data_IF_384194978966
#
_entry.id   IF_384194978966
#
_cell.length_a   1.000
_cell.length_b   1.000
_cell.length_c   1.000
_cell.angle_alpha   90.00
_cell.angle_beta   90.00
_cell.angle_gamma   90.00
#
_symmetry.space_group_name_H-M   'P 1'
#
loop_
_entity.id
_entity.type
_entity.pdbx_description
1 polymer ?
#
# COMPACT_ATOMS: atom_id res chain seq x y z
N UNK A 1 -4.19 8.59 -6.52
CA UNK A 1 -3.56 7.32 -5.87
C UNK A 1 -2.90 6.65 -5.14
N UNK A 2 -1.84 7.23 -4.90
CA UNK A 2 -0.57 6.86 -4.29
C UNK A 2 -1.01 5.87 -2.55
N UNK A 3 -2.08 6.92 -2.45
CA UNK A 3 -2.41 6.30 -0.78
C UNK A 3 -3.22 5.11 -0.84
N UNK A 4 -3.15 4.47 -1.64
CA UNK A 4 -3.53 2.99 -0.99
C UNK A 4 -2.74 2.21 -1.38
N UNK A 5 -1.59 2.33 -1.72
CA UNK A 5 0.22 1.59 -1.37
C UNK A 5 0.49 2.01 -0.06
N UNK A 6 -0.31 2.93 1.04
CA UNK A 6 0.20 3.38 2.28
C UNK A 6 -0.28 1.68 2.93
N UNK A 7 0.77 1.04 3.55
CA UNK A 7 0.55 0.41 4.55
C UNK A 7 -0.40 0.53 5.61
N UNK A 8 -1.70 -0.21 5.99
CA UNK A 8 -2.76 0.31 6.84
C UNK A 8 -3.27 1.10 6.16
N UNK A 9 -3.51 1.93 5.07
CA UNK A 9 -4.90 2.03 4.13
C UNK A 9 -5.60 1.46 3.92
N UNK A 10 -7.18 1.88 4.21
CA UNK A 10 -8.15 0.95 4.21
C UNK A 10 -9.40 1.83 4.00
N UNK A 11 -10.40 1.50 3.03
CA UNK A 11 -11.78 2.14 2.94
C UNK A 11 -12.69 1.75 3.75
N UNK A 12 -12.35 0.20 4.24
CA UNK A 12 -12.97 -0.92 5.01
C UNK A 12 -13.61 -0.36 6.18
N UNK A 13 -15.14 0.28 6.30
CA UNK A 13 -15.14 0.66 7.71
C UNK A 13 -14.68 -0.69 8.78
N UNK A 14 -14.81 -0.27 9.88
CA UNK A 14 -14.53 -1.39 10.78
C UNK A 14 -15.86 -2.04 11.30
N UNK A 15 -15.62 -3.06 10.26
CA UNK A 15 -17.03 -4.18 10.71
C UNK A 15 -17.32 -3.81 12.23
N UNK A 16 -18.14 -3.21 12.91
CA UNK A 16 -19.32 -3.26 14.16
C UNK A 16 -18.93 -4.98 14.34
N UNK A 17 -18.19 -4.90 15.24
CA UNK A 17 -17.80 -6.01 16.33
C UNK A 17 -19.21 -7.09 15.87
N UNK A 18 -19.22 -7.84 15.02
CA UNK A 18 -19.97 -9.30 15.74
C UNK A 18 -19.30 -9.73 16.69
N UNK A 19 -20.10 -9.79 17.54
CA UNK A 19 -19.55 -10.42 18.57
C UNK A 19 -19.47 -11.95 19.04
N UNK A 20 -17.98 -11.85 19.30
CA UNK A 20 -17.12 -13.00 20.02
C UNK A 20 -15.77 -12.63 19.77
N UNK A 21 -15.21 -12.86 21.26
CA UNK A 21 -13.64 -12.56 21.25
C UNK A 21 -12.99 -13.33 20.32
N UNK A 22 -12.02 -12.88 19.97
CA UNK A 22 -11.07 -13.43 19.39
C UNK A 22 -11.00 -13.30 17.57
N UNK A 23 -10.90 -11.97 16.72
CA UNK A 23 -10.12 -11.97 15.50
C UNK A 23 -8.97 -10.79 15.18
N UNK A 24 -8.44 -10.22 15.79
CA UNK A 24 -7.29 -9.42 15.52
C UNK A 24 -6.36 -9.77 15.65
N UNK A 25 -6.37 -11.46 15.79
CA UNK A 25 -5.67 -12.31 16.01
C UNK A 25 -4.82 -12.97 14.68
N UNK A 26 -3.76 -12.37 14.36
CA UNK A 26 -2.71 -13.37 12.92
C UNK A 26 -2.77 -15.09 13.57
N UNK A 27 -3.60 -15.44 14.31
CA UNK A 27 -3.37 -17.08 14.87
C UNK A 27 -4.48 -17.27 13.46
N UNK A 28 -3.80 -18.95 13.20
CA UNK A 28 -4.15 -20.00 12.23
C UNK A 28 -5.78 -20.14 13.03
N UNK A 29 -6.90 -20.38 12.69
CA UNK A 29 -7.93 -20.89 13.07
C UNK A 29 -8.00 -22.43 12.66
N UNK A 30 -7.90 -23.46 13.95
CA UNK A 30 -8.21 -24.55 13.09
C UNK A 30 -8.95 -24.75 11.98
N UNK A 31 -8.83 -26.43 10.89
CA UNK A 31 -9.55 -25.89 9.90
C UNK A 31 -11.02 -26.86 10.07
N UNK A 32 -11.63 -26.37 9.45
CA UNK A 32 -13.09 -26.75 10.50
C UNK A 32 -14.18 -25.90 11.09
N UNK A 33 -14.11 -24.52 11.01
CA UNK A 33 -14.76 -23.44 10.77
C UNK A 33 -15.23 -22.32 9.28
N UNK A 34 -15.59 -22.63 9.18
CA UNK A 34 -15.99 -21.96 7.65
C UNK A 34 -15.19 -20.51 7.69
N UNK A 35 -14.19 -20.17 7.50
CA UNK A 35 -13.27 -19.17 7.72
C UNK A 35 -13.91 -17.81 6.62
N UNK A 36 -14.70 -17.28 6.89
CA UNK A 36 -15.30 -16.18 5.94
C UNK A 36 -14.35 -15.05 6.55
N UNK A 37 -13.16 -15.03 6.45
CA UNK A 37 -12.09 -14.01 7.09
C UNK A 37 -12.21 -12.70 5.96
N UNK A 38 -12.43 -11.43 6.57
CA UNK A 38 -12.83 -10.25 6.07
C UNK A 38 -12.45 -9.63 4.55
N UNK A 39 -12.88 -9.73 3.57
CA UNK A 39 -12.14 -9.56 2.42
C UNK A 39 -11.06 -8.17 2.16
N UNK A 40 -11.76 -7.10 2.87
CA UNK A 40 -11.01 -6.11 3.42
C UNK A 40 -10.91 -5.49 4.91
N UNK A 41 -10.07 -4.71 5.15
CA UNK A 41 -9.50 -4.54 6.18
C UNK A 41 -8.31 -4.17 6.94
N UNK A 42 -7.56 -5.06 6.56
CA UNK A 42 -6.25 -4.92 7.05
C UNK A 42 -5.21 -4.00 6.31
N UNK A 43 -5.58 -3.61 4.91
CA UNK A 43 -5.08 -2.58 4.61
C UNK A 43 -3.33 -2.93 4.05
N UNK A 44 -3.22 -4.18 3.82
CA UNK A 44 -1.82 -4.52 3.61
C UNK A 44 -1.57 -5.29 2.03
N UNK A 45 -2.78 -6.21 1.42
CA UNK A 45 -3.05 -6.87 0.44
C UNK A 45 -2.25 -5.86 -1.05
N UNK A 46 -2.85 -4.61 -1.05
CA UNK A 46 -2.21 -4.16 -2.60
C UNK A 46 -0.66 -3.58 -2.16
N UNK A 47 -0.12 -3.33 -1.22
CA UNK A 47 1.47 -3.06 -1.30
C UNK A 47 2.08 -4.16 -0.98
N UNK A 48 1.23 -5.00 -0.31
CA UNK A 48 2.10 -6.18 -0.72
C UNK A 48 2.23 -7.60 -2.01
N UNK A 49 1.13 -7.48 -2.30
CA UNK A 49 0.82 -7.81 -4.38
C UNK A 49 2.03 -6.44 -4.80
N UNK A 50 1.91 -5.36 -4.52
CA UNK A 50 3.37 -5.25 -5.35
C UNK A 50 4.94 -5.20 -5.15
N UNK A 51 4.66 -5.38 -4.14
CA UNK A 51 6.17 -5.79 -3.32
C UNK A 51 6.25 -7.38 -4.34
N UNK A 52 5.58 -8.07 -4.41
CA UNK A 52 5.86 -9.92 -5.06
C UNK A 52 6.13 -9.50 -6.04
N UNK A 53 5.35 -8.56 -7.06
CA UNK A 53 5.59 -8.10 -8.35
C UNK A 53 6.90 -7.69 -8.85
N UNK A 54 7.50 -6.66 -7.90
CA UNK A 54 9.13 -5.93 -7.95
C UNK A 54 9.83 -6.56 -7.68
N UNK A 55 9.62 -7.87 -7.04
CA UNK A 55 10.65 -8.88 -6.77
C UNK A 55 11.18 -9.77 -7.80
N UNK A 56 10.59 -9.64 -9.00
CA UNK A 56 11.05 -10.75 -9.90
C UNK A 56 11.27 -9.18 -11.30
N UNK A 57 11.56 -7.79 -10.84
CA UNK A 57 11.74 -7.07 -11.80
C UNK A 57 10.16 -6.97 -12.34
N UNK A 58 9.30 -7.36 -11.77
CA UNK A 58 7.75 -6.69 -12.11
C UNK A 58 7.58 -5.30 -11.60
N UNK A 59 6.11 -4.98 -12.45
CA UNK A 59 5.19 -3.91 -11.01
C UNK A 59 4.12 -4.04 -11.26
N UNK A 60 3.18 -3.31 -10.06
CA UNK A 60 1.98 -3.47 -10.14
C UNK A 60 1.83 -1.76 -9.98
N UNK A 61 0.98 -1.85 -11.42
CA UNK A 61 0.15 -0.19 -11.47
C UNK A 61 -1.39 -0.33 -11.21
N UNK A 62 -1.92 0.76 -10.62
CA UNK A 62 -3.66 0.74 -10.50
C UNK A 62 -3.78 2.08 -11.58
N UNK A 63 -4.74 1.78 -12.46
CA UNK A 63 -5.37 2.97 -12.85
C UNK A 63 -6.80 3.11 -13.35
N UNK A 64 -7.32 4.09 -12.16
CA UNK A 64 -8.74 4.37 -11.87
C UNK A 64 -9.47 5.65 -13.08
N UNK A 65 -10.92 5.36 -13.27
CA UNK A 65 -11.67 6.80 -14.19
C UNK A 65 -12.42 6.27 -12.73
N UNK A 66 -12.91 7.74 -12.16
CA UNK A 66 -13.95 7.66 -11.33
C UNK A 66 -15.24 7.85 -11.71
N UNK A 67 -16.05 6.83 -11.47
CA UNK A 67 -17.64 6.69 -11.91
C UNK A 67 -17.49 5.81 -12.80
N UNK A 68 -16.44 5.45 -12.92
CA UNK A 68 -16.45 4.14 -14.12
C UNK A 68 -15.62 2.60 -13.62
N UNK A 69 -14.78 3.04 -12.98
CA UNK A 69 -13.79 1.53 -12.75
C UNK A 69 -12.16 1.69 -12.27
N UNK A 70 -11.89 0.78 -11.86
CA UNK A 70 -10.40 0.59 -11.96
C UNK A 70 -9.49 -0.73 -12.02
N UNK A 71 -8.80 -0.32 -12.83
CA UNK A 71 -7.62 -1.45 -13.83
C UNK A 71 -6.67 -1.69 -12.99
N UNK A 72 -6.00 -2.72 -12.16
CA UNK A 72 -5.21 -3.22 -12.06
C UNK A 72 -4.42 -3.75 -13.07
N UNK A 73 -3.19 -3.63 -13.30
CA UNK A 73 -2.48 -4.09 -14.13
C UNK A 73 -0.99 -4.54 -14.12
N UNK A 74 -0.49 -6.18 -13.77
CA UNK A 74 0.79 -6.78 -13.35
C UNK A 74 1.27 -6.51 -14.27
N UNK A 75 2.83 -6.21 -14.42
CA UNK A 75 3.85 -6.38 -14.89
C UNK A 75 4.67 -7.31 -14.79
N UNK A 76 5.32 -8.62 -15.45
CA UNK A 76 6.08 -9.52 -15.08
C UNK A 76 7.31 -9.33 -16.28
N UNK A 77 8.15 -10.37 -15.97
CA UNK A 77 9.41 -10.50 -16.79
C UNK A 77 8.78 -11.84 -17.40
N UNK A 78 8.99 -11.81 -19.02
CA UNK A 78 8.84 -13.10 -20.08
C UNK A 78 9.68 -14.35 -19.68
N UNK A 79 11.14 -13.88 -19.49
CA UNK A 79 11.92 -14.32 -19.92
C UNK A 79 12.13 -15.26 -17.96
N UNK A 80 12.79 -15.54 -17.61
CA UNK A 80 13.49 -16.56 -16.92
C UNK A 80 14.46 -15.84 -15.96
N UNK A 81 15.82 -15.57 -17.12
CA UNK A 81 16.94 -15.35 -16.76
C UNK A 81 16.93 -13.36 -16.38
N UNK A 82 15.66 -13.13 -16.61
CA UNK A 82 15.88 -11.56 -16.61
C UNK A 82 15.04 -11.45 -15.20
N UNK A 83 14.28 -12.32 -14.55
CA UNK A 83 13.55 -12.45 -13.55
C UNK A 83 14.60 -12.58 -12.31
N UNK A 84 15.27 -11.26 -11.88
CA UNK A 84 16.27 -11.54 -10.98
C UNK A 84 15.66 -10.45 -9.72
N UNK A 85 16.24 -11.23 -8.61
CA UNK A 85 15.65 -10.64 -7.29
C UNK A 85 16.11 -9.38 -7.10
N UNK A 86 15.15 -8.61 -6.69
CA UNK A 86 15.09 -6.79 -6.39
C UNK A 86 15.32 -7.06 -4.72
N UNK A 87 16.37 -7.03 -3.93
CA UNK A 87 16.90 -7.08 -3.08
C UNK A 87 17.40 -5.41 -2.41
N UNK A 88 16.77 -5.06 -1.36
CA UNK A 88 17.32 -3.63 -0.60
C UNK A 88 18.62 -3.76 -0.24
N UNK A 89 19.45 -3.54 -0.84
CA UNK A 89 20.73 -3.21 -0.03
C UNK A 89 20.91 -2.09 0.59
N UNK A 90 21.40 -2.50 2.53
CA UNK A 90 21.36 -1.59 3.18
C UNK A 90 23.00 -1.26 2.70
N UNK A 91 22.96 0.71 2.72
CA UNK A 91 24.10 1.12 2.38
C UNK A 91 24.41 2.40 2.98
N UNK A 92 25.12 2.99 2.60
CA UNK A 92 25.34 4.62 2.79
C UNK A 92 24.23 6.15 2.72
N UNK A 93 23.57 5.47 1.44
CA UNK A 93 22.71 5.88 0.86
C UNK A 93 21.10 5.63 1.41
N UNK A 94 21.00 4.15 1.37
CA UNK A 94 19.89 4.16 2.10
C UNK A 94 19.55 4.27 3.92
N UNK A 95 21.02 4.30 4.37
CA UNK A 95 21.03 4.64 5.46
C UNK A 95 20.43 6.23 5.82
N UNK A 96 20.94 7.32 4.84
CA UNK A 96 20.20 8.18 5.47
C UNK A 96 18.70 8.72 5.08
N UNK A 97 17.82 7.64 4.65
CA UNK A 97 16.42 7.51 4.64
C UNK A 97 16.07 7.35 6.11
N UNK A 98 16.93 6.98 7.03
CA UNK A 98 16.41 6.83 8.54
C UNK A 98 16.97 8.10 9.29
N UNK A 99 18.02 8.72 9.04
CA UNK A 99 18.85 9.65 9.02
C UNK A 99 17.74 10.79 10.02
N UNK A 100 17.77 11.41 10.78
CA UNK A 100 17.16 12.60 11.03
C UNK A 100 16.78 13.46 9.62
N UNK A 101 15.28 13.60 9.26
CA UNK A 101 14.43 13.97 8.23
C UNK A 101 14.47 15.86 8.96
N UNK A 102 15.25 15.99 8.53
CA UNK A 102 14.53 17.93 8.19
C UNK A 102 13.23 18.00 7.82
N UNK A 103 12.63 18.25 8.25
CA UNK A 103 11.28 18.83 8.01
C UNK A 103 11.10 18.76 6.69
N UNK A 104 10.56 18.16 5.56
CA UNK A 104 9.90 18.11 4.19
C UNK A 104 10.02 19.17 3.72
N UNK A 105 10.52 20.14 3.16
CA UNK A 105 10.17 21.25 2.67
C UNK A 105 9.86 20.98 1.44
N UNK A 106 8.38 21.43 1.07
CA UNK A 106 7.80 21.22 -0.41
C UNK A 106 8.25 21.91 -1.54
N UNK A 107 8.94 20.85 -2.54
CA UNK A 107 9.21 21.80 -3.53
C UNK A 107 8.51 22.17 -4.34
N UNK A 108 7.38 22.16 -4.30
CA UNK A 108 6.17 23.10 -5.01
C UNK A 108 4.82 24.27 -3.98
N UNK A 109 4.52 24.80 -4.91
CA UNK A 109 3.77 26.11 -4.12
C UNK A 109 2.62 25.37 -3.98
N UNK A 110 2.29 25.52 -2.68
CA UNK A 110 0.70 24.73 -2.11
C UNK A 110 -0.42 25.57 -2.03
N UNK A 111 -0.89 25.47 -2.78
CA UNK A 111 -2.43 26.80 -2.74
C UNK A 111 -3.13 26.85 -1.76
N UNK A 112 -3.22 25.78 -0.80
CA UNK A 112 -4.36 25.43 0.38
C UNK A 112 -3.24 26.44 1.47
N UNK A 113 -2.29 26.48 1.34
CA UNK A 113 -1.35 27.52 2.49
C UNK A 113 -1.23 28.60 1.96
N UNK A 114 -1.06 28.73 0.69
CA UNK A 114 -0.42 30.28 0.44
C UNK A 114 -1.69 31.26 -0.14
N UNK A 115 -2.90 30.92 -0.55
CA UNK A 115 -3.49 31.90 -0.78
C UNK A 115 -5.12 32.33 0.59
N UNK A 116 -4.73 32.41 0.97
CA UNK A 116 -5.13 32.48 2.84
C UNK A 116 -5.46 34.19 2.71
N UNK A 117 -5.28 35.05 1.67
CA UNK A 117 -5.35 36.28 1.74
C UNK A 117 -6.36 37.36 1.17
N UNK A 118 -7.11 35.91 0.33
CA UNK A 118 -8.49 36.61 -0.63
C UNK A 118 -9.81 35.80 0.27
N UNK A 119 -10.05 36.73 1.46
CA UNK A 119 -11.82 36.29 1.99
C UNK A 119 -11.45 37.73 2.30
N UNK A 120 -12.34 38.36 1.33
CA UNK A 120 -13.40 39.81 1.40
C UNK A 120 -14.77 39.32 1.80
#
# INVERSE_FOLDING_TARGET
MDLVFNYTYTTAGQAKRCGETSSLSMEPRPPGQGTSAPMAGYGYGLPLSRLYAKYFNGDLILSSVEGYGTDAIVYLKRNAAEADELLPVFNRTSAKQYGSASIPVADWSNPHITTGWRRN
#
